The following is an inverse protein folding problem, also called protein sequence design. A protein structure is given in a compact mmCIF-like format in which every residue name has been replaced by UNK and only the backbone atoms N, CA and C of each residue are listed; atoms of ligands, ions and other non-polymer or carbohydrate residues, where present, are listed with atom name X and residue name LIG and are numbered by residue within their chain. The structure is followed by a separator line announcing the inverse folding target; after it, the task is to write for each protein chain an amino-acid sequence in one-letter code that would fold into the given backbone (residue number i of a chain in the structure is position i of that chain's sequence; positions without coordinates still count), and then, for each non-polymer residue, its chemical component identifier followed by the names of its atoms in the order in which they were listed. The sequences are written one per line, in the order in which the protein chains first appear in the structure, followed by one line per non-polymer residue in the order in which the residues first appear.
data_IF_342927815065
#
_entry.id   IF_342927815065
#
_cell.length_a   1.000
_cell.length_b   1.000
_cell.length_c   1.000
_cell.angle_alpha   90.00
_cell.angle_beta   90.00
_cell.angle_gamma   90.00
#
_symmetry.space_group_name_H-M   'P 1'
#
loop_
_entity.id
_entity.type
_entity.pdbx_description
1 polymer ?
#
# COMPACT_ATOMS: atom_id res chain seq x y z
N UNK A 1 37.79 -35.09 8.91
CA UNK A 1 36.91 -33.86 8.96
C UNK A 1 35.23 -34.30 9.05
N UNK A 2 34.24 -33.69 10.34
CA UNK A 2 33.07 -34.17 10.81
C UNK A 2 32.52 -32.73 9.80
N UNK A 3 31.57 -33.35 8.65
CA UNK A 3 30.71 -32.71 8.03
C UNK A 3 29.88 -32.41 8.84
N UNK A 4 29.62 -31.24 9.51
CA UNK A 4 28.38 -31.22 9.88
C UNK A 4 27.20 -31.29 9.14
N UNK A 5 26.27 -31.80 9.17
CA UNK A 5 25.33 -31.56 8.31
C UNK A 5 24.31 -29.65 8.08
N UNK A 6 24.88 -29.58 6.93
CA UNK A 6 24.10 -28.43 6.57
C UNK A 6 22.52 -28.18 6.61
N UNK A 7 22.22 -27.16 7.78
CA UNK A 7 20.56 -27.33 8.33
C UNK A 7 20.27 -26.42 6.92
N UNK A 8 19.11 -27.48 5.99
CA UNK A 8 18.07 -26.95 5.41
C UNK A 8 18.02 -25.56 5.13
N UNK A 9 17.93 -24.66 3.99
CA UNK A 9 17.49 -23.32 3.97
C UNK A 9 16.15 -23.06 4.48
N UNK A 10 16.08 -22.25 5.31
CA UNK A 10 15.33 -21.53 5.98
C UNK A 10 14.08 -20.81 4.43
N UNK A 11 13.07 -21.60 4.12
CA UNK A 11 11.94 -21.13 3.47
C UNK A 11 11.31 -19.71 3.24
N UNK A 12 11.71 -18.49 2.62
CA UNK A 12 11.74 -16.95 2.93
C UNK A 12 10.20 -16.91 2.98
N UNK A 13 9.81 -16.06 3.65
CA UNK A 13 8.14 -15.43 3.63
C UNK A 13 8.32 -14.55 2.38
N UNK A 14 7.51 -14.85 1.63
CA UNK A 14 6.96 -13.88 0.34
C UNK A 14 6.30 -12.43 1.16
N UNK A 15 7.00 -11.28 0.30
CA UNK A 15 5.58 -10.05 0.70
C UNK A 15 5.80 -9.24 -0.54
N UNK A 16 4.45 -8.73 -0.61
CA UNK A 16 4.36 -7.70 -1.97
C UNK A 16 4.53 -6.21 -1.70
N UNK A 17 5.13 -5.92 -2.29
CA UNK A 17 5.11 -4.11 -2.13
C UNK A 17 4.86 -3.86 -3.53
N UNK A 18 3.48 -2.85 -3.59
CA UNK A 18 2.78 -2.07 -4.36
C UNK A 18 3.63 -0.57 -4.63
N UNK A 19 3.82 0.03 -5.58
CA UNK A 19 4.30 1.16 -5.73
C UNK A 19 6.16 0.83 -5.63
N UNK A 20 6.45 -0.36 -5.49
CA UNK A 20 7.88 -0.09 -5.47
C UNK A 20 8.66 -0.61 -6.42
N UNK A 21 9.69 -0.28 -7.32
CA UNK A 21 10.55 -0.94 -7.99
C UNK A 21 11.85 -1.79 -7.60
N UNK A 22 12.31 -3.00 -8.44
CA UNK A 22 13.22 -3.70 -7.95
C UNK A 22 14.03 -3.84 -9.29
N UNK A 23 15.21 -2.71 -9.14
CA UNK A 23 15.77 -3.02 -10.73
C UNK A 23 17.16 -4.14 -10.60
N UNK A 24 17.00 -4.72 -12.05
CA UNK A 24 18.22 -5.59 -12.64
C UNK A 24 19.16 -4.97 -12.35
N UNK A 25 20.25 -5.35 -10.85
CA UNK A 25 21.52 -4.09 -11.19
C UNK A 25 22.30 -5.12 -11.99
N UNK A 26 22.48 -6.11 -12.19
CA UNK A 26 23.21 -6.53 -13.33
C UNK A 26 22.84 -6.41 -15.39
N UNK A 27 21.32 -6.53 -15.13
CA UNK A 27 20.72 -5.81 -16.49
C UNK A 27 21.14 -4.77 -17.19
N UNK A 28 21.11 -3.91 -15.85
CA UNK A 28 21.27 -1.90 -15.77
C UNK A 28 22.35 -2.21 -16.17
N UNK A 29 23.56 -2.31 -15.45
CA UNK A 29 24.93 -2.82 -15.46
C UNK A 29 25.76 -2.90 -17.18
N UNK A 30 25.21 -4.42 -17.44
CA UNK A 30 25.45 -4.62 -18.82
C UNK A 30 24.57 -3.53 -19.86
N UNK A 31 23.68 -2.95 -19.54
CA UNK A 31 23.35 -2.55 -21.01
C UNK A 31 23.90 -0.92 -20.91
N UNK A 32 24.65 -0.55 -20.08
CA UNK A 32 25.95 1.24 -19.88
C UNK A 32 26.45 0.60 -20.71
N UNK A 33 27.31 -0.62 -21.20
CA UNK A 33 28.77 -0.78 -21.42
C UNK A 33 29.08 -0.37 -23.17
N UNK A 34 29.22 1.33 -22.89
CA UNK A 34 30.58 1.34 -23.91
C UNK A 34 31.51 2.33 -23.24
N UNK A 35 31.61 2.55 -22.27
CA UNK A 35 33.03 2.57 -21.58
C UNK A 35 32.97 3.16 -20.21
N UNK A 36 31.95 3.30 -19.74
CA UNK A 36 31.43 3.99 -18.19
C UNK A 36 32.15 2.27 -17.67
N UNK A 37 31.00 1.34 -18.45
CA UNK A 37 31.22 -0.15 -17.36
C UNK A 37 32.65 -0.56 -17.03
N UNK A 38 33.48 -0.46 -18.36
CA UNK A 38 34.99 -0.79 -18.08
C UNK A 38 35.92 -0.28 -16.94
N UNK A 39 35.83 0.92 -16.72
CA UNK A 39 36.17 1.69 -16.12
C UNK A 39 35.55 1.49 -14.24
N UNK A 40 34.72 1.03 -14.06
CA UNK A 40 34.16 0.94 -12.94
C UNK A 40 34.36 -0.86 -12.70
N UNK A 41 34.39 -2.05 -13.16
CA UNK A 41 35.18 -2.82 -13.25
C UNK A 41 36.70 -2.69 -12.74
N UNK A 42 37.59 -2.16 -13.59
CA UNK A 42 38.65 -1.86 -13.36
C UNK A 42 38.98 -1.35 -12.01
N UNK A 43 37.91 -0.31 -11.32
CA UNK A 43 38.46 0.49 -10.18
C UNK A 43 37.71 -0.09 -8.79
N UNK A 44 36.90 -0.82 -9.35
CA UNK A 44 36.12 -1.17 -7.80
C UNK A 44 35.78 -2.34 -7.50
N UNK A 45 36.13 -4.05 -8.36
CA UNK A 45 36.35 -5.10 -7.87
C UNK A 45 34.20 -5.35 -7.26
N UNK A 46 33.35 -4.94 -8.12
CA UNK A 46 32.07 -4.80 -7.81
C UNK A 46 31.72 -6.27 -8.11
N UNK A 47 31.24 -6.75 -6.95
CA UNK A 47 30.34 -8.37 -6.69
C UNK A 47 28.92 -7.68 -7.08
N UNK A 48 28.73 -7.83 -8.40
CA UNK A 48 26.95 -7.75 -8.82
C UNK A 48 26.36 -8.77 -8.61
N UNK A 49 27.26 -10.10 -8.54
CA UNK A 49 26.33 -10.99 -8.23
C UNK A 49 26.03 -11.23 -6.98
N UNK A 50 26.28 -10.51 -5.74
CA UNK A 50 25.53 -10.42 -4.39
C UNK A 50 25.19 -9.22 -4.21
N UNK A 51 24.02 -8.41 -4.49
CA UNK A 51 23.47 -7.22 -4.51
C UNK A 51 23.74 -6.69 -3.05
N UNK A 52 23.97 -5.61 -2.91
CA UNK A 52 23.83 -5.08 -1.01
C UNK A 52 23.05 -3.53 -1.23
N UNK A 53 22.91 -2.99 -0.25
CA UNK A 53 22.62 -1.79 0.18
C UNK A 53 23.70 -0.58 -0.23
N UNK A 54 24.73 -1.16 0.23
CA UNK A 54 25.72 0.05 -0.26
C UNK A 54 26.49 -0.12 -1.86
N UNK A 55 26.43 -1.38 -2.49
CA UNK A 55 26.52 -1.27 -3.66
C UNK A 55 25.78 -0.59 -4.63
N UNK A 56 24.37 -0.45 -4.41
CA UNK A 56 23.15 0.37 -4.56
C UNK A 56 23.47 2.04 -4.26
N UNK A 57 23.56 2.07 -3.11
CA UNK A 57 23.74 3.45 -2.76
C UNK A 57 24.91 4.01 -3.64
N UNK A 58 26.16 3.16 -3.96
CA UNK A 58 27.58 3.59 -4.73
C UNK A 58 26.84 4.07 -6.48
N UNK A 59 26.35 3.01 -6.85
CA UNK A 59 25.27 3.01 -8.04
C UNK A 59 24.70 4.69 -8.45
N UNK A 60 23.96 4.80 -7.41
CA UNK A 60 23.50 6.12 -7.18
C UNK A 60 24.07 7.58 -6.88
N UNK A 61 24.92 7.51 -5.93
CA UNK A 61 26.33 8.31 -5.96
C UNK A 61 26.67 8.66 -7.07
N UNK A 62 26.79 7.75 -8.15
CA UNK A 62 27.42 7.62 -9.20
C UNK A 62 26.72 7.95 -10.64
N UNK A 63 25.52 8.24 -10.04
CA UNK A 63 24.67 8.27 -11.47
C UNK A 63 24.41 6.99 -12.19
N UNK A 64 24.44 5.90 -12.24
CA UNK A 64 24.54 4.48 -12.75
C UNK A 64 23.43 4.42 -12.51
N UNK A 65 22.66 4.66 -11.42
CA UNK A 65 20.94 4.49 -11.05
C UNK A 65 20.23 5.78 -10.62
N UNK A 66 19.20 6.43 -10.78
CA UNK A 66 18.45 6.94 -10.15
C UNK A 66 18.33 6.74 -9.19
N UNK A 67 17.87 8.02 -8.19
CA UNK A 67 17.59 7.96 -6.75
C UNK A 67 16.34 6.76 -6.54
N UNK A 68 15.27 7.20 -7.25
CA UNK A 68 14.09 6.70 -6.99
C UNK A 68 14.33 4.82 -6.98
N UNK A 69 14.67 4.42 -7.43
CA UNK A 69 15.01 2.78 -8.27
C UNK A 69 16.10 2.51 -7.56
N UNK A 70 17.06 3.70 -7.39
CA UNK A 70 18.11 3.22 -6.09
C UNK A 70 17.78 2.85 -4.45
N UNK A 71 16.73 3.95 -4.35
CA UNK A 71 15.81 4.31 -2.73
C UNK A 71 15.32 2.48 -2.81
N UNK A 72 14.37 2.36 -3.73
CA UNK A 72 12.93 1.42 -3.66
C UNK A 72 14.20 -0.32 -3.63
N UNK A 73 15.12 -0.42 -4.67
CA UNK A 73 15.78 -1.33 -4.56
C UNK A 73 16.86 -1.71 -3.19
N UNK A 74 17.24 -0.61 -2.86
CA UNK A 74 18.17 -0.77 -1.58
C UNK A 74 17.19 -0.89 -0.45
N UNK A 75 15.51 -0.71 -0.14
CA UNK A 75 14.83 -1.55 0.62
C UNK A 75 14.57 -2.62 0.90
N UNK A 76 14.35 -3.04 -0.98
CA UNK A 76 14.38 -4.38 -0.83
C UNK A 76 15.20 -5.31 -0.38
N UNK A 77 16.30 -4.95 -0.74
CA UNK A 77 17.50 -5.78 -0.33
C UNK A 77 17.70 -5.54 1.25
N UNK A 78 17.23 -4.63 1.99
CA UNK A 78 17.47 -3.97 3.28
C UNK A 78 16.17 -5.67 3.98
N UNK A 79 15.45 -5.57 3.36
CA UNK A 79 14.27 -6.16 4.02
C UNK A 79 14.54 -8.14 3.37
N UNK A 80 14.95 -8.46 2.21
CA UNK A 80 15.94 -9.93 2.32
C UNK A 80 17.04 -9.74 3.21
N UNK A 81 17.81 -8.91 3.67
CA UNK A 81 18.73 -9.26 4.31
C UNK A 81 18.65 -9.35 5.54
N UNK A 82 17.22 -9.83 6.11
CA UNK A 82 16.91 -10.17 7.40
C UNK A 82 16.70 -12.13 7.19
N UNK A 83 17.04 -12.40 6.08
CA UNK A 83 17.06 -13.62 5.56
C UNK A 83 15.38 -14.22 6.04
N UNK A 84 14.48 -13.70 6.01
CA UNK A 84 13.33 -14.38 6.69
C UNK A 84 12.56 -13.63 5.34
N UNK A 85 12.73 -12.74 5.03
CA UNK A 85 11.61 -12.24 3.61
C UNK A 85 12.66 -12.69 2.03
N UNK A 86 11.35 -12.23 1.22
CA UNK A 86 11.78 -12.94 -0.02
C UNK A 86 10.48 -11.38 -0.74
N UNK A 87 11.31 -10.30 -1.61
CA UNK A 87 10.31 -9.33 -2.15
C UNK A 87 9.81 -9.63 -3.19
N UNK A 88 8.64 -9.47 -3.88
CA UNK A 88 8.05 -9.12 -5.09
C UNK A 88 7.68 -7.72 -5.29
N UNK A 89 7.77 -7.30 -6.08
CA UNK A 89 7.17 -5.73 -6.50
C UNK A 89 6.49 -5.51 -7.71
N UNK A 90 5.98 -4.62 -7.22
CA UNK A 90 4.74 -3.95 -8.68
C UNK A 90 4.50 -2.55 -8.93
N UNK A 91 4.89 -2.14 -9.90
CA UNK A 91 4.57 -0.37 -10.15
C UNK A 91 4.81 -0.11 -11.81
N UNK A 92 4.12 0.89 -11.73
CA UNK A 92 3.76 1.33 -13.18
C UNK A 92 4.95 2.49 -13.53
N UNK A 93 5.99 2.67 -12.82
CA UNK A 93 7.03 3.14 -12.60
C UNK A 93 8.43 2.53 -14.16
N UNK A 94 8.11 3.90 -15.19
CA UNK A 94 8.99 3.39 -15.88
C UNK A 94 9.92 3.79 -16.05
N UNK A 95 11.57 3.23 -15.74
CA UNK A 95 12.80 3.42 -15.13
C UNK A 95 13.83 2.76 -16.05
N UNK A 96 14.79 2.11 -14.60
CA UNK A 96 15.46 1.09 -14.73
C UNK A 96 14.92 -0.26 -15.57
N UNK A 97 16.02 -1.13 -16.04
CA UNK A 97 15.66 -2.70 -16.52
C UNK A 97 14.93 -3.36 -14.98
N UNK A 98 14.23 -4.26 -14.58
CA UNK A 98 13.78 -4.54 -13.31
C UNK A 98 13.92 -6.01 -13.51
N UNK A 99 14.10 -6.56 -12.29
CA UNK A 99 14.17 -7.91 -12.23
C UNK A 99 13.29 -9.04 -12.50
N UNK A 100 13.02 -9.77 -13.81
CA UNK A 100 11.72 -10.48 -14.40
C UNK A 100 11.40 -11.24 -12.76
N UNK A 101 12.00 -11.24 -12.18
CA UNK A 101 11.19 -12.82 -11.87
C UNK A 101 10.58 -11.93 -10.32
N UNK A 102 10.98 -10.77 -9.44
CA UNK A 102 10.71 -9.55 -8.44
C UNK A 102 9.87 -8.95 -9.00
N UNK A 103 9.57 -8.61 -10.03
CA UNK A 103 9.04 -7.13 -10.98
C UNK A 103 7.78 -7.51 -11.93
N UNK A 104 6.42 -7.14 -11.63
CA UNK A 104 5.57 -7.09 -12.33
C UNK A 104 5.07 -5.33 -12.62
N UNK A 105 4.97 -5.05 -14.06
CA UNK A 105 5.04 -4.09 -14.59
C UNK A 105 3.40 -4.21 -14.59
N UNK A 106 2.76 -3.22 -13.80
CA UNK A 106 0.93 -3.56 -13.62
C UNK A 106 0.34 -2.49 -13.13
N UNK A 107 -0.92 -2.05 -13.29
CA UNK A 107 -1.94 -1.28 -12.72
C UNK A 107 -2.77 -1.36 -11.52
N UNK A 108 -2.01 -1.52 -10.24
CA UNK A 108 -3.18 -1.61 -9.25
C UNK A 108 -4.47 -1.23 -9.13
N UNK A 109 -4.88 -0.64 -9.78
CA UNK A 109 -6.12 0.23 -10.17
C UNK A 109 -7.12 -0.38 -11.22
N UNK A 110 -6.50 -0.96 -12.35
CA UNK A 110 -6.50 -2.20 -12.94
C UNK A 110 -7.63 -3.08 -12.68
N UNK A 111 -8.77 -3.75 -13.34
CA UNK A 111 -9.00 -5.08 -13.12
C UNK A 111 -8.52 -6.20 -13.94
N UNK A 112 -8.51 -7.50 -13.01
CA UNK A 112 -7.31 -8.15 -13.39
C UNK A 112 -6.21 -7.99 -12.45
N UNK A 113 -5.84 -6.85 -11.86
CA UNK A 113 -4.52 -7.08 -11.62
C UNK A 113 -4.39 -8.17 -10.65
N UNK A 114 -5.22 -8.42 -9.06
CA UNK A 114 -5.23 -9.84 -8.85
C UNK A 114 -4.88 -10.77 -9.57
N UNK A 115 -5.24 -11.06 -10.68
CA UNK A 115 -5.41 -12.47 -11.72
C UNK A 115 -3.86 -12.33 -12.25
N UNK A 116 -3.23 -10.90 -12.98
CA UNK A 116 -1.89 -10.89 -12.69
C UNK A 116 -0.78 -11.48 -11.85
N UNK A 117 -1.06 -10.75 -11.09
CA UNK A 117 0.17 -11.75 -9.32
C UNK A 117 -0.29 -13.20 -9.15
N UNK A 118 -1.14 -13.89 -9.57
CA UNK A 118 -1.87 -15.12 -9.82
C UNK A 118 -0.85 -15.85 -10.57
N UNK A 119 -0.90 -15.44 -11.73
CA UNK A 119 -0.32 -15.92 -13.34
C UNK A 119 1.50 -15.84 -12.83
N UNK A 120 1.49 -14.52 -12.21
CA UNK A 120 3.24 -14.78 -12.54
C UNK A 120 3.82 -15.39 -11.12
N UNK A 121 2.90 -15.54 -9.83
CA UNK A 121 3.69 -15.78 -8.85
C UNK A 121 3.17 -17.19 -8.04
N UNK A 122 1.58 -17.00 -8.24
CA UNK A 122 1.43 -18.15 -7.28
C UNK A 122 0.39 -19.63 -7.92
N UNK A 123 0.94 -19.73 -9.00
CA UNK A 123 0.70 -21.21 -9.69
C UNK A 123 1.01 -22.47 -9.26
N UNK A 124 2.72 -21.95 -8.05
CA UNK A 124 3.13 -23.61 -7.61
C UNK A 124 2.90 -23.37 -5.89
N UNK A 125 2.53 -21.92 -5.51
CA UNK A 125 2.63 -21.78 -3.91
C UNK A 125 1.05 -20.86 -3.71
N UNK A 126 -0.20 -21.17 -3.97
CA UNK A 126 -1.60 -20.69 -3.97
C UNK A 126 -1.44 -19.95 -2.41
N UNK A 127 -1.47 -18.30 -2.37
CA UNK A 127 -1.82 -18.19 -0.94
C UNK A 127 -0.66 -17.51 -0.68
N UNK A 128 1.05 -17.24 -1.24
CA UNK A 128 2.36 -17.03 -1.05
C UNK A 128 2.60 -15.63 0.24
N UNK A 129 1.37 -15.10 -0.12
CA UNK A 129 1.89 -13.75 0.58
C UNK A 129 1.55 -13.42 2.24
N UNK A 130 2.50 -13.00 2.90
CA UNK A 130 2.43 -12.87 4.42
C UNK A 130 1.97 -11.37 4.56
N UNK A 131 2.91 -10.47 3.39
CA UNK A 131 2.20 -9.11 3.77
C UNK A 131 2.37 -8.73 2.37
N UNK A 132 1.06 -7.75 2.29
CA UNK A 132 1.01 -6.85 0.85
C UNK A 132 1.42 -5.48 1.59
N UNK A 133 2.13 -4.66 0.92
CA UNK A 133 2.65 -3.42 1.82
C UNK A 133 2.19 -2.35 0.71
N UNK A 134 1.27 -1.46 0.79
CA UNK A 134 1.33 -0.15 -0.11
C UNK A 134 2.04 1.06 0.15
N UNK A 135 3.10 1.27 -0.81
CA UNK A 135 4.20 1.79 -0.32
C UNK A 135 3.68 3.02 -0.46
N UNK A 136 4.39 4.51 0.71
CA UNK A 136 3.74 5.52 0.90
C UNK A 136 4.86 6.72 1.00
N UNK A 137 6.02 6.44 0.36
CA UNK A 137 6.82 7.18 0.62
C UNK A 137 7.17 8.21 0.02
N UNK A 138 6.03 8.69 -0.52
CA UNK A 138 6.11 9.94 -1.32
C UNK A 138 4.55 10.44 -1.50
N UNK A 139 4.07 10.39 -0.52
CA UNK A 139 2.86 10.74 -1.01
C UNK A 139 2.20 12.57 -0.72
N UNK A 140 2.68 13.31 -1.65
CA UNK A 140 2.57 14.97 -1.62
C UNK A 140 0.75 14.75 -1.38
N UNK A 141 0.44 15.91 -1.06
CA UNK A 141 -1.19 16.04 -1.03
C UNK A 141 -1.89 16.28 -2.72
N UNK A 142 -2.75 15.97 -2.65
CA UNK A 142 -3.50 14.89 -3.74
C UNK A 142 -3.18 14.00 -4.71
N UNK A 143 -1.68 13.31 -3.83
CA UNK A 143 -1.40 12.25 -5.05
C UNK A 143 -1.76 11.07 -4.80
N UNK A 144 -2.05 10.50 -3.66
CA UNK A 144 -3.18 9.62 -3.47
C UNK A 144 -4.55 9.15 -4.30
N UNK A 145 -5.32 10.48 -4.43
CA UNK A 145 -6.49 10.63 -5.33
C UNK A 145 -6.58 10.31 -6.28
N UNK A 146 -5.04 11.05 -6.78
CA UNK A 146 -4.61 10.44 -8.75
C UNK A 146 -4.19 9.00 -8.68
N UNK A 147 -3.39 8.16 -7.70
CA UNK A 147 -2.64 6.79 -7.95
C UNK A 147 -3.82 5.97 -7.64
N UNK A 148 -4.65 6.17 -6.74
CA UNK A 148 -5.27 5.38 -5.59
C UNK A 148 -6.99 5.32 -5.84
N UNK A 149 -7.42 5.22 -7.20
CA UNK A 149 -8.25 5.10 -6.88
C UNK A 149 -9.32 3.92 -6.49
N UNK A 150 -10.99 4.32 -6.76
CA UNK A 150 -11.76 3.56 -6.19
C UNK A 150 -11.81 2.40 -6.83
N UNK A 151 -11.24 1.99 -7.87
CA UNK A 151 -11.10 0.33 -8.46
C UNK A 151 -10.19 -0.63 -7.57
N UNK A 152 -9.45 0.44 -6.90
CA UNK A 152 -8.60 -0.29 -5.99
C UNK A 152 -9.28 -0.85 -4.53
N UNK A 153 -9.71 -0.10 -4.20
CA UNK A 153 -10.69 -0.29 -3.16
C UNK A 153 -11.53 -1.14 -3.41
N UNK A 154 -12.64 -0.90 -4.14
CA UNK A 154 -13.69 -1.79 -4.34
C UNK A 154 -13.83 -3.13 -5.06
N UNK A 155 -12.52 -3.72 -5.70
CA UNK A 155 -12.15 -4.49 -6.37
C UNK A 155 -11.14 -5.55 -5.84
N UNK A 156 -9.82 -4.68 -6.19
CA UNK A 156 -8.59 -5.31 -5.87
C UNK A 156 -8.07 -5.55 -4.85
N UNK A 157 -8.83 -4.55 -3.62
CA UNK A 157 -8.37 -4.82 -2.19
C UNK A 157 -8.95 -5.68 -1.52
N UNK A 158 -10.30 -6.19 -1.72
CA UNK A 158 -10.76 -7.49 -1.36
C UNK A 158 -10.60 -8.75 -1.87
N UNK A 159 -9.74 -8.61 -3.22
CA UNK A 159 -9.43 -10.06 -4.02
C UNK A 159 -8.39 -10.10 -3.31
N UNK A 160 -7.56 -9.55 -2.67
CA UNK A 160 -6.04 -9.78 -2.10
C UNK A 160 -6.17 -11.10 -1.39
N UNK A 161 -7.30 -11.15 -0.65
CA UNK A 161 -7.57 -12.57 0.28
C UNK A 161 -7.26 -13.70 -0.33
N UNK A 162 -7.53 -13.79 -2.02
CA UNK A 162 -6.76 -15.15 -2.69
C UNK A 162 -5.53 -15.28 -2.96
N UNK A 163 -4.36 -14.23 -2.40
CA UNK A 163 -3.22 -14.77 -2.63
C UNK A 163 -2.48 -14.45 -1.41
N UNK A 164 -3.26 -14.17 0.13
CA UNK A 164 -2.55 -13.69 1.23
C UNK A 164 -2.54 -15.48 1.64
N UNK A 165 -1.23 -15.59 2.07
CA UNK A 165 -1.03 -16.61 3.53
C UNK A 165 -2.53 -16.61 4.47
N UNK A 166 -2.55 -17.19 5.47
CA UNK A 166 -2.85 -17.84 6.21
C UNK A 166 -2.53 -16.50 7.17
N UNK A 167 -3.36 -15.99 8.04
CA UNK A 167 -3.08 -14.55 8.47
C UNK A 167 -2.55 -13.72 8.02
N UNK A 168 -1.91 -13.46 6.67
CA UNK A 168 -1.05 -12.85 5.94
C UNK A 168 -2.23 -11.21 6.30
N UNK A 169 -1.24 -10.47 6.30
CA UNK A 169 -1.93 -8.87 5.78
C UNK A 169 -1.94 -7.83 4.92
N UNK A 170 -2.58 -6.58 4.78
CA UNK A 170 -2.57 -5.73 4.02
C UNK A 170 -2.44 -4.85 4.68
N UNK A 171 -0.99 -3.55 4.36
CA UNK A 171 -0.69 -2.33 4.99
C UNK A 171 -1.14 -1.26 4.06
N UNK A 172 -1.89 -0.81 4.45
CA UNK A 172 -2.42 0.99 3.80
C UNK A 172 -1.85 2.07 4.67
N UNK A 173 -1.44 3.16 4.18
CA UNK A 173 -1.17 3.93 5.32
C UNK A 173 -2.28 4.91 5.38
N UNK A 174 -1.92 5.67 6.62
CA UNK A 174 -3.24 5.94 7.30
C UNK A 174 -3.59 7.53 6.93
N UNK A 175 -4.38 7.94 5.87
CA UNK A 175 -4.33 9.31 5.46
C UNK A 175 -6.02 9.31 5.08
N UNK A 176 -5.93 10.37 4.55
CA UNK A 176 -7.79 10.95 4.21
C UNK A 176 -8.50 10.27 3.33
N UNK A 177 -7.53 10.13 2.50
CA UNK A 177 -7.84 9.36 0.77
C UNK A 177 -8.34 7.73 1.34
N UNK A 178 -6.76 7.47 1.79
CA UNK A 178 -7.35 5.85 1.80
C UNK A 178 -8.15 5.32 2.97
N UNK A 179 -8.42 6.43 4.43
CA UNK A 179 -9.59 5.76 4.99
C UNK A 179 -11.01 5.85 4.50
N UNK A 180 -11.20 6.87 3.82
CA UNK A 180 -12.20 7.48 2.98
C UNK A 180 -12.72 6.11 2.00
N UNK A 181 -11.68 5.73 1.46
CA UNK A 181 -11.94 4.77 0.76
C UNK A 181 -12.03 3.07 1.38
N UNK A 182 -11.16 3.17 2.80
CA UNK A 182 -11.49 2.02 3.27
C UNK A 182 -13.42 2.16 3.90
N UNK A 183 -13.65 3.13 4.18
CA UNK A 183 -14.89 3.73 4.99
C UNK A 183 -15.98 2.70 3.87
N UNK A 184 -15.47 3.50 2.90
CA UNK A 184 -16.80 3.53 1.80
C UNK A 184 -16.85 1.98 1.12
N UNK A 185 -15.43 1.27 1.07
CA UNK A 185 -15.63 -0.17 0.72
C UNK A 185 -15.73 -1.16 2.10
N UNK A 186 -16.10 -0.59 3.44
CA UNK A 186 -16.01 -1.71 4.49
C UNK A 186 -16.91 -2.82 4.18
N UNK A 187 -18.05 -3.04 4.01
CA UNK A 187 -19.02 -4.08 3.64
C UNK A 187 -18.44 -4.74 2.53
N UNK A 188 -17.63 -4.26 1.49
CA UNK A 188 -16.89 -5.37 0.55
C UNK A 188 -15.59 -6.45 1.45
N UNK A 189 -14.63 -5.12 2.35
CA UNK A 189 -13.44 -5.56 3.13
C UNK A 189 -13.77 -6.60 4.46
N UNK A 190 -14.84 -6.26 4.71
CA UNK A 190 -15.14 -6.84 5.77
C UNK A 190 -15.70 -8.80 5.74
N UNK A 191 -15.70 -8.82 4.33
CA UNK A 191 -16.34 -10.20 3.57
C UNK A 191 -15.10 -11.01 3.68
N UNK A 192 -13.63 -10.59 3.83
CA UNK A 192 -12.80 -11.30 3.76
C UNK A 192 -11.55 -10.79 4.98
N UNK A 193 -11.51 -9.45 5.53
CA UNK A 193 -10.63 -8.96 6.40
C UNK A 193 -11.12 -8.50 7.98
N UNK A 194 -10.08 -8.55 8.72
CA UNK A 194 -10.68 -7.83 10.35
C UNK A 194 -9.64 -6.69 9.45
N UNK A 195 -10.27 -5.44 10.14
CA UNK A 195 -9.80 -4.00 9.81
C UNK A 195 -9.32 -3.45 11.17
N UNK A 196 -8.50 -3.58 11.36
CA UNK A 196 -7.92 -3.05 12.68
C UNK A 196 -6.70 -1.44 12.45
N UNK A 197 -5.75 -0.66 13.22
CA UNK A 197 -5.23 -0.05 12.79
C UNK A 197 -3.96 0.25 13.53
N UNK A 198 -2.94 0.38 13.10
CA UNK A 198 -1.21 0.33 13.84
C UNK A 198 -1.29 1.62 14.38
N UNK A 199 -0.30 2.07 15.39
CA UNK A 199 -0.06 2.98 16.06
C UNK A 199 1.68 2.70 16.12
N UNK A 200 2.26 3.90 15.60
CA UNK A 200 3.67 4.01 15.83
C UNK A 200 4.68 3.12 16.61
N UNK A 201 4.05 2.67 17.49
CA UNK A 201 4.51 1.97 18.42
C UNK A 201 4.81 0.61 17.60
N UNK A 202 4.13 0.26 17.04
CA UNK A 202 3.41 -0.87 16.15
C UNK A 202 4.48 -1.34 14.95
N UNK A 203 5.16 -0.20 14.31
CA UNK A 203 5.27 0.18 12.94
C UNK A 203 6.42 -1.22 12.22
N UNK A 204 6.67 -1.73 13.55
CA UNK A 204 8.43 -3.26 13.34
C UNK A 204 7.19 -4.82 12.93
N UNK A 205 6.14 -4.15 12.88
CA UNK A 205 5.40 -5.73 12.60
C UNK A 205 5.64 -5.59 10.67
N UNK A 206 5.28 -3.83 10.02
CA UNK A 206 5.62 -3.94 8.37
C UNK A 206 7.25 -4.36 8.11
N UNK A 207 7.30 -5.26 7.52
CA UNK A 207 8.56 -5.85 7.09
C UNK A 207 9.57 -4.44 6.57
N UNK A 208 8.46 -3.61 5.60
CA UNK A 208 9.35 -2.85 4.63
C UNK A 208 9.77 -1.83 4.88
N UNK A 209 8.71 -1.78 6.47
CA UNK A 209 9.04 -0.12 7.23
C UNK A 209 10.14 -0.42 8.56
N UNK A 210 10.37 -1.63 8.71
CA UNK A 210 11.50 -2.01 9.59
C UNK A 210 12.53 -1.83 9.24
N UNK A 211 12.96 -2.44 7.69
CA UNK A 211 14.00 -3.00 7.14
C UNK A 211 14.67 -1.30 6.78
N UNK A 212 13.36 -0.75 6.19
CA UNK A 212 13.87 0.86 5.86
C UNK A 212 14.39 1.35 6.63
N UNK A 213 14.28 1.46 8.21
CA UNK A 213 15.04 1.93 8.92
C UNK A 213 16.67 1.69 9.56
N UNK A 214 16.78 -0.07 8.90
CA UNK A 214 18.06 -0.24 9.17
C UNK A 214 19.49 0.03 8.12
N UNK A 215 18.53 0.95 6.80
CA UNK A 215 19.50 1.85 6.22
C UNK A 215 20.24 2.79 6.89
N UNK A 216 20.92 3.01 6.76
CA UNK A 216 21.97 4.33 6.84
C UNK A 216 21.43 6.01 6.90
N UNK A 217 20.73 6.76 8.02
CA UNK A 217 20.28 7.59 8.11
C UNK A 217 20.99 8.96 6.65
N UNK A 218 22.05 9.17 7.05
CA UNK A 218 22.68 9.79 6.33
C UNK A 218 22.79 9.54 4.32
N UNK A 219 22.59 8.18 4.37
CA UNK A 219 22.46 8.08 3.31
C UNK A 219 20.89 7.69 2.70
N UNK A 220 20.02 7.67 3.59
CA UNK A 220 18.39 7.90 3.27
C UNK A 220 18.41 9.49 3.17
N UNK A 221 18.64 10.05 3.68
CA UNK A 221 18.34 11.69 3.41
C UNK A 221 19.52 12.09 2.43
N UNK A 222 20.59 12.03 2.05
CA UNK A 222 21.05 12.41 1.53
C UNK A 222 21.61 11.82 -0.17
N UNK A 223 21.24 10.61 0.02
CA UNK A 223 21.12 9.81 -1.28
C UNK A 223 20.09 9.71 -1.66
N UNK A 224 19.17 9.26 -1.10
CA UNK A 224 17.87 8.67 -1.27
C UNK A 224 16.66 10.18 -1.57
N UNK A 225 17.51 10.80 -0.84
CA UNK A 225 16.12 12.22 -0.67
C UNK A 225 15.23 11.94 0.01
N UNK A 226 15.24 11.38 1.10
CA UNK A 226 14.10 10.44 1.87
C UNK A 226 14.67 10.45 3.37
N UNK A 227 13.46 11.41 3.76
CA UNK A 227 13.55 11.30 5.59
C UNK A 227 13.19 10.13 6.19
N UNK A 228 14.00 9.61 6.99
CA UNK A 228 13.14 8.26 7.73
C UNK A 228 12.34 9.29 8.63
N UNK A 229 11.34 8.26 8.68
CA UNK A 229 10.05 8.91 9.87
C UNK A 229 9.41 9.80 9.03
N UNK A 230 8.69 9.56 7.27
CA UNK A 230 7.82 9.82 6.79
C UNK A 230 6.59 9.61 6.99
N UNK A 231 6.34 8.26 7.74
CA UNK A 231 4.91 8.50 8.41
C UNK A 231 4.32 9.58 8.98
N UNK A 232 4.96 9.95 9.78
CA UNK A 232 4.52 11.46 10.64
C UNK A 232 4.42 12.64 9.56
N UNK A 233 4.69 12.13 8.75
CA UNK A 233 4.24 13.68 7.75
C UNK A 233 2.62 13.29 6.74
N UNK A 234 3.24 11.76 6.16
CA UNK A 234 1.76 11.24 5.11
C UNK A 234 1.22 10.78 5.59
N UNK A 235 0.92 9.69 6.66
CA UNK A 235 0.48 8.65 7.65
C UNK A 235 -0.42 9.39 8.17
N UNK A 236 -0.78 10.57 8.59
CA UNK A 236 -1.42 11.53 9.08
C UNK A 236 -2.54 11.69 8.93
N UNK A 237 -3.85 11.67 9.74
CA UNK A 237 -5.30 12.59 9.65
C UNK A 237 -4.92 13.62 10.27
N UNK A 238 -4.90 15.00 9.15
CA UNK A 238 -4.64 16.45 9.96
C UNK A 238 -6.30 17.04 9.78
N UNK A 239 -7.16 16.48 9.81
CA UNK A 239 -8.53 17.27 9.94
C UNK A 239 -9.85 16.34 10.10
N UNK A 240 -10.37 16.07 10.93
CA UNK A 240 -11.18 15.13 11.64
C UNK A 240 -13.03 15.77 11.39
N UNK A 241 -13.18 17.23 11.39
CA UNK A 241 -13.64 17.55 11.42
C UNK A 241 -14.80 17.43 10.31
N UNK A 242 -13.33 18.09 8.92
CA UNK A 242 -13.65 18.18 7.58
C UNK A 242 -13.77 16.49 6.60
N UNK A 243 -12.99 15.49 7.45
CA UNK A 243 -13.35 13.96 7.01
C UNK A 243 -14.60 13.76 7.54
N UNK A 244 -15.33 14.00 8.92
CA UNK A 244 -16.29 13.27 9.30
C UNK A 244 -17.75 13.94 8.68
N UNK A 245 -18.04 13.75 7.24
CA UNK A 245 -19.26 14.71 6.92
C UNK A 245 -20.24 14.03 6.79
N UNK A 246 -19.69 12.80 6.61
CA UNK A 246 -20.56 11.70 6.71
C UNK A 246 -20.69 10.56 8.07
N UNK A 247 -22.33 10.16 8.29
CA UNK A 247 -22.69 9.37 9.48
C UNK A 247 -21.76 7.97 9.26
N UNK A 248 -21.42 7.59 8.11
CA UNK A 248 -20.34 6.29 8.36
C UNK A 248 -18.74 6.24 8.47
N UNK A 249 -18.50 7.80 8.05
CA UNK A 249 -17.35 8.04 8.43
C UNK A 249 -16.68 8.50 10.02
N UNK A 250 -18.06 9.62 10.80
CA UNK A 250 -18.39 9.15 11.83
C UNK A 250 -18.24 7.86 12.67
N UNK A 251 -18.91 7.53 12.40
CA UNK A 251 -18.84 5.99 13.22
C UNK A 251 -17.93 5.12 13.01
N UNK A 252 -16.93 5.47 12.03
CA UNK A 252 -15.99 4.42 11.52
C UNK A 252 -14.46 5.47 12.26
N UNK A 253 -14.76 6.80 12.57
CA UNK A 253 -14.10 7.50 13.42
C UNK A 253 -14.00 7.14 14.92
N UNK A 254 -15.03 6.51 15.31
CA UNK A 254 -15.62 6.48 16.57
C UNK A 254 -14.96 5.46 16.89
N UNK A 255 -14.18 4.10 16.08
CA UNK A 255 -13.10 2.98 15.94
C UNK A 255 -12.15 3.32 16.82
N UNK A 256 -11.46 4.75 16.31
CA UNK A 256 -10.14 4.58 16.84
C UNK A 256 -10.20 5.59 18.06
N UNK A 257 -9.13 4.70 18.58
CA UNK A 257 -8.77 4.99 19.85
C UNK A 257 -7.53 6.26 19.89
N UNK A 258 -6.85 6.30 19.43
CA UNK A 258 -6.02 6.96 19.59
C UNK A 258 -5.61 7.67 18.14
N UNK A 259 -6.63 8.29 17.21
CA UNK A 259 -5.84 8.74 15.87
C UNK A 259 -4.70 9.53 15.37
N UNK A 260 -3.90 10.93 16.69
CA UNK A 260 -3.15 11.27 16.08
C UNK A 260 -1.64 10.02 16.79
N UNK A 261 -1.58 8.88 17.07
CA UNK A 261 -0.88 8.11 16.84
C UNK A 261 -0.97 6.98 15.49
N UNK A 262 -2.46 6.66 15.28
CA UNK A 262 -2.47 5.70 14.26
C UNK A 262 -1.83 6.16 12.72
N UNK A 263 -1.08 5.40 12.38
CA UNK A 263 -0.36 5.51 11.27
C UNK A 263 -0.14 4.12 9.77
N UNK A 264 -0.99 3.40 10.16
CA UNK A 264 -1.57 2.42 8.85
C UNK A 264 -2.71 1.86 9.33
N UNK A 265 -3.87 1.44 8.44
CA UNK A 265 -4.70 0.61 8.19
C UNK A 265 -4.46 -0.54 8.15
N UNK A 266 -4.60 -1.68 8.79
CA UNK A 266 -4.19 -3.32 9.07
C UNK A 266 -5.28 -3.73 8.22
N UNK A 267 -5.47 -4.62 7.45
CA UNK A 267 -6.60 -5.77 7.03
C UNK A 267 -6.14 -6.85 7.05
N UNK A 268 -6.07 -7.38 8.39
CA UNK A 268 -5.54 -8.75 8.58
C UNK A 268 -7.03 -10.14 7.57
N UNK A 269 -6.80 -10.89 6.90
CA UNK A 269 -7.06 -12.09 6.67
C UNK A 269 -7.88 -12.59 7.67
N UNK A 270 -9.03 -12.99 7.53
CA UNK A 270 -9.76 -13.45 8.40
C UNK A 270 -9.65 -15.14 8.24
N UNK A 271 -9.45 -15.55 9.85
CA UNK A 271 -9.43 -16.96 9.76
C UNK A 271 -10.81 -17.99 9.44
N UNK A 272 -10.63 -19.47 9.28
CA UNK A 272 -11.68 -19.87 8.59
C UNK A 272 -12.94 -20.09 9.60
N UNK A 273 -12.19 -19.85 10.47
CA UNK A 273 -13.35 -19.92 11.81
C UNK A 273 -14.27 -18.49 12.08
N UNK A 274 -13.33 -17.78 12.24
CA UNK A 274 -13.92 -16.24 11.78
C UNK A 274 -15.02 -16.16 10.58
N UNK A 275 -14.56 -16.23 9.38
CA UNK A 275 -15.15 -16.54 8.33
C UNK A 275 -16.82 -17.15 8.48
N UNK A 276 -16.72 -18.63 9.30
CA UNK A 276 -17.64 -18.94 9.65
C UNK A 276 -18.64 -18.38 10.53
N UNK A 277 -18.10 -17.20 11.13
CA UNK A 277 -18.59 -16.54 12.26
C UNK A 277 -19.46 -15.36 11.98
N UNK A 278 -18.69 -14.70 10.42
CA UNK A 278 -19.64 -13.74 10.29
C UNK A 278 -20.79 -14.45 9.19
N UNK A 279 -20.27 -15.47 8.45
CA UNK A 279 -21.00 -15.85 7.47
C UNK A 279 -22.75 -16.17 8.43
N UNK A 280 -22.69 -17.32 9.83
CA UNK A 280 -23.98 -16.87 10.47
C UNK A 280 -24.54 -15.97 10.70
N UNK A 281 -23.81 -14.96 11.46
CA UNK A 281 -24.56 -13.92 12.00
C UNK A 281 -25.01 -12.97 10.87
N UNK A 282 -24.73 -13.05 9.35
CA UNK A 282 -25.60 -12.69 8.50
C UNK A 282 -26.51 -13.58 8.28
N UNK A 283 -27.35 -14.30 8.24
CA UNK A 283 -27.87 -15.63 8.46
C UNK A 283 -29.21 -15.05 9.64
N UNK A 284 -28.65 -14.86 10.79
CA UNK A 284 -29.70 -15.06 11.86
C UNK A 284 -30.12 -13.43 12.03
N UNK A 285 -29.67 -12.60 11.57
CA UNK A 285 -30.47 -11.02 11.57
C UNK A 285 -30.81 -10.21 10.50
N UNK A 286 -31.94 -10.17 10.45
CA UNK A 286 -32.63 -9.58 9.24
C UNK A 286 -32.51 -8.02 9.26
N UNK A 287 -31.70 -7.83 8.35
CA UNK A 287 -31.18 -6.49 8.54
C UNK A 287 -32.43 -5.44 8.82
N UNK A 288 -32.61 -4.63 9.68
CA UNK A 288 -33.90 -3.38 9.73
C UNK A 288 -33.72 -2.79 8.87
N UNK A 289 -35.08 -3.08 7.75
CA UNK A 289 -34.98 -1.74 6.44
C UNK A 289 -34.91 -0.54 6.54
N UNK A 290 -35.47 -0.50 7.85
CA UNK A 290 -35.16 1.25 8.05
C UNK A 290 -34.62 2.02 9.45
N UNK A 291 -33.92 2.62 9.79
CA UNK A 291 -33.67 3.07 11.05
C UNK A 291 -34.14 4.76 10.75
N UNK A 292 -35.13 4.91 11.26
CA UNK A 292 -35.35 6.21 11.25
C UNK A 292 -35.30 6.57 12.86
N UNK A 293 -34.06 7.78 12.83
CA UNK A 293 -33.66 8.37 14.09
C UNK A 293 -33.90 7.80 15.31
N UNK A 294 -32.27 7.04 15.64
CA UNK A 294 -32.09 6.71 17.31
C UNK A 294 -30.33 5.77 17.13
N UNK A 295 -29.96 5.95 18.16
CA UNK A 295 -28.58 6.20 18.18
C UNK A 295 -28.06 4.84 17.97
N UNK A 296 -26.73 4.52 17.22
CA UNK A 296 -26.11 3.42 16.79
C UNK A 296 -25.70 2.91 17.59
N UNK A 297 -26.19 1.61 18.23
CA UNK A 297 -25.19 0.82 19.46
C UNK A 297 -24.44 0.09 18.78
N UNK A 298 -23.38 0.09 17.85
CA UNK A 298 -22.61 -0.69 17.86
C UNK A 298 -22.39 -1.98 18.84
N UNK A 299 -22.17 -3.23 18.92
CA UNK A 299 -21.41 -3.94 19.68
C UNK A 299 -19.76 -3.89 20.17
N UNK A 300 -19.49 -3.85 21.58
CA UNK A 300 -18.33 -3.82 21.72
C UNK A 300 -17.41 -4.68 21.89
N UNK A 301 -17.48 -5.46 20.68
CA UNK A 301 -16.07 -7.34 20.83
C UNK A 301 -15.21 -7.01 19.62
N UNK A 302 -14.70 -6.15 19.26
CA UNK A 302 -13.27 -5.55 18.21
C UNK A 302 -14.38 -6.41 16.71
N UNK A 303 -15.53 -6.94 16.63
CA UNK A 303 -16.33 -7.32 15.00
C UNK A 303 -17.53 -6.64 14.99
N UNK A 304 -17.30 -5.70 14.63
CA UNK A 304 -18.16 -4.36 14.22
C UNK A 304 -19.08 -4.65 12.96
N UNK A 305 -20.22 -5.47 12.99
CA UNK A 305 -21.23 -6.45 12.11
C UNK A 305 -22.17 -5.02 11.66
N UNK A 306 -21.89 -4.33 10.76
CA UNK A 306 -22.60 -2.58 10.13
C UNK A 306 -23.91 -3.44 9.71
N UNK A 307 -24.88 -2.56 9.69
CA UNK A 307 -26.46 -2.98 9.50
C UNK A 307 -26.01 -2.23 7.76
N UNK A 308 -26.92 -3.13 7.18
CA UNK A 308 -27.25 -2.73 5.45
C UNK A 308 -28.27 -1.19 5.40
N UNK A 309 -27.19 -0.34 5.42
CA UNK A 309 -28.18 0.84 4.92
C UNK A 309 -28.41 0.78 3.34
N UNK A 310 -29.18 0.79 2.50
CA UNK A 310 -29.46 0.74 1.11
C UNK A 310 -29.47 2.63 0.88
N UNK A 311 -28.32 2.54 -0.21
CA UNK A 311 -28.48 3.78 -0.66
C UNK A 311 -29.90 4.32 -0.88
N UNK A 312 -30.82 4.96 -0.68
CA UNK A 312 -31.92 5.46 -1.16
C UNK A 312 -31.41 5.85 -1.85
N UNK A 313 -32.21 5.42 -3.41
CA UNK A 313 -31.81 5.91 -4.36
C UNK A 313 -33.18 7.25 -4.58
N UNK A 314 -32.56 8.45 -4.48
CA UNK A 314 -33.19 9.63 -5.19
C UNK A 314 -33.03 9.92 -6.33
N UNK A 315 -34.60 10.03 -6.95
CA UNK A 315 -34.44 10.22 -8.45
C UNK A 315 -33.84 11.64 -8.79
N UNK A 316 -32.76 11.44 -9.08
CA UNK A 316 -32.19 12.82 -9.39
C UNK A 316 -32.84 13.65 -10.55
N UNK A 317 -33.72 13.44 -10.89
CA UNK A 317 -35.15 14.09 -11.46
C UNK A 317 -35.59 15.29 -10.71
N UNK A 318 -36.07 15.75 -9.50
CA UNK A 318 -36.35 16.23 -8.52
C UNK A 318 -35.24 17.97 -8.07
N UNK A 319 -33.87 17.34 -8.28
CA UNK A 319 -33.09 18.33 -7.90
C UNK A 319 -32.66 19.34 -9.33
N UNK A 320 -33.15 18.96 -10.41
CA UNK A 320 -32.99 19.76 -11.54
C UNK A 320 -33.73 21.12 -11.72
N UNK A 321 -35.10 20.80 -11.21
CA UNK A 321 -36.08 21.63 -11.57
C UNK A 321 -36.12 22.81 -10.50
N UNK A 322 -35.33 22.64 -9.42
CA UNK A 322 -35.28 23.94 -8.47
C UNK A 322 -34.10 25.12 -9.00
N UNK A 323 -33.07 24.31 -10.14
CA UNK A 323 -32.11 24.87 -10.23
C UNK A 323 -32.11 25.81 -11.75
N UNK A 324 -33.62 25.88 -11.64
CA UNK A 324 -34.05 26.60 -13.11
C UNK A 324 -34.42 28.19 -12.93
N UNK A 325 -34.48 28.86 -11.52
CA UNK A 325 -34.94 29.84 -11.58
C UNK A 325 -33.79 30.79 -10.17
N UNK A 326 -32.41 30.55 -11.14
CA UNK A 326 -31.32 31.57 -10.06
C UNK A 326 -30.79 32.47 -11.63
N UNK A 327 -31.24 33.35 -12.38
CA UNK A 327 -30.45 33.91 -13.33
C UNK A 327 -30.02 35.29 -12.75
N UNK A 328 -28.33 35.52 -12.56
CA UNK A 328 -27.73 36.53 -13.02
C UNK A 328 -26.59 36.98 -12.54
N UNK A 329 -25.30 36.84 -13.30
CA UNK A 329 -24.08 37.66 -13.41
C UNK A 329 -22.82 37.74 -12.10
N UNK A 330 -22.01 37.05 -12.81
CA UNK A 330 -20.65 37.60 -13.09
C UNK A 330 -19.50 36.86 -14.10
N UNK A 331 -19.42 37.17 -14.99
CA UNK A 331 -17.59 36.72 -15.87
C UNK A 331 -16.93 37.45 -15.50
N UNK A 332 -16.03 36.52 -14.35
CA UNK A 332 -14.84 37.05 -14.21
C UNK A 332 -13.53 35.87 -14.61
N UNK A 333 -12.79 36.31 -15.96
CA UNK A 333 -11.91 35.38 -16.78
C UNK A 333 -10.81 35.86 -15.86
N UNK A 334 -10.54 34.74 -14.94
CA UNK A 334 -9.61 34.06 -14.66
C UNK A 334 -8.19 34.16 -15.33
N UNK A 335 -7.12 34.81 -15.61
CA UNK A 335 -5.88 34.25 -16.11
C UNK A 335 -5.01 34.09 -15.30
N UNK A 336 -4.36 31.87 -15.60
CA UNK A 336 -3.52 31.73 -15.00
C UNK A 336 -2.33 32.09 -14.68
N UNK A 337 -1.40 32.66 -13.91
CA UNK A 337 -0.03 32.75 -14.34
C UNK A 337 0.76 32.06 -14.55
N UNK A 338 1.77 32.14 -15.61
CA UNK A 338 3.21 31.45 -16.45
C UNK A 338 3.68 30.98 -15.13
N UNK A 339 4.06 29.83 -15.27
CA UNK A 339 5.62 29.45 -14.17
C UNK A 339 6.94 29.61 -15.04
N UNK A 340 7.75 30.68 -14.56
CA UNK A 340 8.98 30.87 -14.85
C UNK A 340 10.23 30.65 -13.84
N UNK A 341 11.10 30.02 -14.62
CA UNK A 341 12.54 29.76 -14.14
C UNK A 341 12.80 29.05 -12.75
#
# INVERSE_FOLDING_TARGET
MNDSPVAPPVEKEPVLLLGVSYTDLKGQFMTQSNERSKRMNEEWSIDIDSPSVDLVTELVKRKYLNEIDGRDTARCLAVEASGRYETHCVSLQDGSSYLEEKFLFANFNKEGFVKQIKEKWCLNNPNPYTQIILDYFWIPPGWAEEHWTEKFFSTNLPNFASILAPNGCVYLPFQEHTFNMCVKNINKLRKNFSVTFLKKGELDEIALWKHTQDINEDVMQHVYRKKLGQEEEYCILYNFNKIAKDLYTQAALSWLDDIPNTRYIKLRLLSAEELRNVMQLRNTRPFPKTYPGSNLVIPYDGIVIGAEFEEGSKDTKQIEEEKGKVSNKNNVTFRSPNPAN
#
